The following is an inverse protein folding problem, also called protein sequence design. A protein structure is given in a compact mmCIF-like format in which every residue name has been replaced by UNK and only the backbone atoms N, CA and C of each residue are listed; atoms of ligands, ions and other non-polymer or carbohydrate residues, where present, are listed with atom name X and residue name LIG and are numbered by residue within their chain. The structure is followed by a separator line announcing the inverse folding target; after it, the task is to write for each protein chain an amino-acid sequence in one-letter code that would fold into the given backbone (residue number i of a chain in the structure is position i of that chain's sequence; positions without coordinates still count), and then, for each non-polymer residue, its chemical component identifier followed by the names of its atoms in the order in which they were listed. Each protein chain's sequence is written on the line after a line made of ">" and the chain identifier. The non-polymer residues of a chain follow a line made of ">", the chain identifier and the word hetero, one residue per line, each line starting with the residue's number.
data_IF_012218337737
#
_entry.id   IF_012218337737
#
_cell.length_a   1.000
_cell.length_b   1.000
_cell.length_c   1.000
_cell.angle_alpha   90.00
_cell.angle_beta   90.00
_cell.angle_gamma   90.00
#
_symmetry.space_group_name_H-M   'P 1'
#
loop_
_entity.id
_entity.type
_entity.pdbx_description
1 polymer ?
#
# COMPACT_ATOMS: atom_id res chain seq x y z
N UNK A 1 34.45 14.94 42.53
CA UNK A 1 34.02 14.71 41.44
C UNK A 1 34.70 14.66 40.30
N UNK A 2 35.79 15.60 40.19
CA UNK A 2 36.67 15.07 38.76
C UNK A 2 37.64 14.22 39.34
N UNK A 3 38.20 13.67 40.57
CA UNK A 3 38.86 12.35 40.97
C UNK A 3 38.75 10.81 40.79
N UNK A 4 37.20 10.80 40.75
CA UNK A 4 36.49 9.86 41.01
C UNK A 4 35.75 9.07 39.47
N UNK A 5 35.68 10.38 38.44
CA UNK A 5 35.83 10.15 37.28
C UNK A 5 36.87 9.93 36.26
N UNK A 6 38.11 10.87 36.92
CA UNK A 6 39.63 9.62 36.14
C UNK A 6 40.31 8.53 36.73
N UNK A 7 39.42 8.22 38.21
CA UNK A 7 39.70 6.70 38.67
C UNK A 7 38.97 5.62 38.07
N UNK A 8 37.64 5.92 37.68
CA UNK A 8 36.95 4.97 36.77
C UNK A 8 37.33 4.73 35.01
N UNK A 9 37.64 6.05 34.65
CA UNK A 9 38.35 6.18 33.14
C UNK A 9 39.49 5.33 33.19
N UNK A 10 40.59 5.78 33.86
CA UNK A 10 41.62 4.76 34.20
C UNK A 10 41.63 3.21 34.32
N UNK A 11 40.48 2.63 34.83
CA UNK A 11 40.36 1.56 35.19
C UNK A 11 40.16 1.06 33.65
N UNK A 12 38.64 1.61 33.55
CA UNK A 12 38.23 1.18 31.75
C UNK A 12 39.21 0.85 30.81
N UNK A 13 40.02 2.04 30.84
CA UNK A 13 41.53 2.01 29.42
C UNK A 13 42.10 0.96 29.74
N UNK A 14 42.58 0.28 31.58
CA UNK A 14 43.03 -0.63 31.41
C UNK A 14 42.21 -2.04 30.86
N UNK A 15 41.01 -2.31 31.88
CA UNK A 15 40.60 -3.40 31.17
C UNK A 15 40.18 -2.99 29.48
N UNK A 16 39.44 -2.52 28.53
CA UNK A 16 40.11 -2.16 27.32
C UNK A 16 40.80 -2.69 26.46
N UNK A 17 42.32 -2.14 27.72
CA UNK A 17 43.44 -2.71 27.09
C UNK A 17 44.35 -4.40 27.12
N UNK A 18 43.47 -4.78 28.32
CA UNK A 18 43.38 -6.35 28.50
C UNK A 18 42.80 -7.15 27.53
N UNK A 19 41.29 -6.51 27.16
CA UNK A 19 40.61 -7.22 26.29
C UNK A 19 40.23 -7.25 24.81
N UNK A 20 40.72 -5.98 24.56
CA UNK A 20 41.29 -5.98 22.91
C UNK A 20 42.44 -6.00 22.31
N UNK A 21 43.61 -6.57 23.36
CA UNK A 21 44.98 -6.36 22.97
C UNK A 21 45.51 -6.14 21.56
N UNK A 22 45.70 -4.66 21.62
CA UNK A 22 46.25 -3.77 20.39
C UNK A 22 45.35 -3.43 19.25
N UNK A 23 43.89 -3.16 19.27
CA UNK A 23 43.36 -2.59 18.18
C UNK A 23 43.23 -1.13 19.40
N UNK A 24 43.67 0.25 18.73
CA UNK A 24 43.56 1.49 19.09
C UNK A 24 42.40 1.59 19.36
N UNK A 25 41.94 1.85 20.89
CA UNK A 25 40.59 2.77 21.27
C UNK A 25 40.84 3.90 20.90
N UNK A 26 40.21 3.83 19.86
CA UNK A 26 40.12 5.44 19.22
C UNK A 26 39.03 6.45 20.68
N UNK A 27 40.01 7.35 20.65
CA UNK A 27 39.89 8.39 21.31
C UNK A 27 38.27 8.79 22.15
N UNK A 28 37.99 7.68 23.46
CA UNK A 28 37.09 7.48 23.52
C UNK A 28 36.35 9.23 23.95
N UNK A 29 35.26 9.47 23.39
CA UNK A 29 34.63 10.84 23.76
C UNK A 29 34.37 11.01 24.44
N UNK A 30 34.40 11.90 25.76
CA UNK A 30 34.15 11.18 27.39
C UNK A 30 32.81 11.84 27.73
N UNK A 31 31.94 11.82 27.46
CA UNK A 31 30.42 11.51 27.90
C UNK A 31 30.21 11.08 29.13
N UNK A 32 30.42 11.89 30.19
CA UNK A 32 29.98 10.74 31.62
C UNK A 32 28.81 9.44 31.97
N UNK A 33 28.05 10.07 30.91
CA UNK A 33 26.74 8.49 30.46
C UNK A 33 27.58 7.76 29.62
N UNK A 34 28.64 7.43 29.23
CA UNK A 34 29.74 6.79 28.44
C UNK A 34 30.76 5.89 28.85
N UNK A 35 30.73 6.86 30.00
CA UNK A 35 32.41 6.40 31.42
C UNK A 35 31.06 5.70 32.01
N UNK A 36 30.21 5.82 32.57
CA UNK A 36 29.57 5.05 33.44
C UNK A 36 28.58 3.75 32.59
N UNK A 37 28.65 3.85 31.88
CA UNK A 37 27.87 2.48 30.88
C UNK A 37 29.11 1.41 30.92
N UNK A 38 30.11 2.28 30.34
CA UNK A 38 31.34 1.48 30.57
C UNK A 38 32.17 0.79 31.72
N UNK A 39 31.94 1.60 32.93
CA UNK A 39 32.26 1.20 33.96
C UNK A 39 30.99 0.03 34.44
N UNK A 40 30.37 -0.07 34.31
CA UNK A 40 29.28 -1.11 34.64
C UNK A 40 29.23 -2.35 33.58
N UNK A 41 29.49 -2.06 32.32
CA UNK A 41 30.29 -3.30 31.77
C UNK A 41 31.38 -3.52 32.40
N UNK A 42 32.47 -3.06 32.55
CA UNK A 42 33.72 -3.43 33.22
C UNK A 42 33.27 -4.22 34.62
N UNK A 43 32.17 -3.51 35.70
CA UNK A 43 32.04 -4.56 36.68
C UNK A 43 31.16 -5.73 36.53
N UNK A 44 30.18 -5.32 35.64
CA UNK A 44 29.73 -6.83 34.78
C UNK A 44 30.49 -7.85 34.66
N UNK A 45 31.56 -7.31 33.81
CA UNK A 45 32.03 -8.63 33.29
C UNK A 45 33.82 -8.97 34.47
N UNK A 46 34.11 -8.17 35.19
CA UNK A 46 34.93 -8.31 36.29
C UNK A 46 34.42 -9.63 37.41
N UNK A 47 32.90 -9.30 37.45
CA UNK A 47 32.29 -10.16 38.03
C UNK A 47 31.97 -11.92 37.70
N UNK A 48 31.46 -11.27 36.70
CA UNK A 48 31.32 -12.22 35.62
C UNK A 48 32.64 -13.16 35.50
N UNK A 49 33.96 -12.84 35.18
CA UNK A 49 35.16 -13.28 35.37
C UNK A 49 35.68 -14.37 36.76
N UNK A 50 34.95 -13.56 37.75
CA UNK A 50 35.13 -14.16 39.30
C UNK A 50 34.00 -15.08 39.17
N UNK A 51 32.89 -15.34 39.09
CA UNK A 51 32.33 -16.53 39.02
C UNK A 51 32.24 -16.99 38.25
N UNK A 52 32.93 -17.46 37.13
CA UNK A 52 33.36 -18.38 36.04
C UNK A 52 35.07 -18.99 36.52
N UNK A 53 35.40 -18.14 37.35
CA UNK A 53 36.76 -18.52 38.01
C UNK A 53 36.44 -19.51 38.87
N UNK A 54 35.60 -19.16 40.10
CA UNK A 54 35.14 -19.45 41.25
C UNK A 54 34.19 -21.39 40.56
N UNK A 55 33.32 -21.18 39.50
CA UNK A 55 32.86 -22.89 39.11
C UNK A 55 34.17 -23.27 38.23
N UNK A 56 35.18 -23.15 37.90
CA UNK A 56 36.13 -24.05 37.40
C UNK A 56 36.66 -24.40 38.89
N UNK A 57 37.19 -23.37 39.75
CA UNK A 57 37.69 -24.30 41.20
C UNK A 57 36.89 -25.36 41.81
N UNK A 58 35.84 -24.83 41.71
CA UNK A 58 34.66 -25.76 42.15
C UNK A 58 34.83 -27.19 41.46
N UNK A 59 34.69 -27.51 40.16
CA UNK A 59 34.75 -28.53 38.71
C UNK A 59 35.72 -29.23 39.06
N UNK A 60 37.01 -28.50 39.57
CA UNK A 60 38.54 -29.20 39.86
C UNK A 60 38.20 -30.02 41.21
N UNK A 61 37.58 -29.32 42.27
CA UNK A 61 37.89 -29.84 43.55
C UNK A 61 36.30 -31.05 43.49
N UNK A 62 35.87 -31.17 42.98
CA UNK A 62 34.82 -32.26 42.50
C UNK A 62 35.42 -33.44 41.95
N UNK A 63 35.85 -33.20 40.90
CA UNK A 63 36.87 -33.88 39.67
C UNK A 63 37.56 -34.56 40.47
N UNK A 64 38.37 -34.09 41.95
CA UNK A 64 39.49 -34.36 43.02
C UNK A 64 38.99 -35.33 43.72
N UNK A 65 37.57 -35.22 44.15
CA UNK A 65 36.45 -35.95 45.19
C UNK A 65 36.55 -37.44 44.28
N UNK A 66 35.57 -37.47 43.23
CA UNK A 66 35.28 -38.53 42.14
C UNK A 66 36.62 -39.32 42.03
N UNK A 67 38.06 -38.70 41.79
CA UNK A 67 38.92 -39.60 41.52
C UNK A 67 39.84 -40.17 43.06
N UNK A 68 39.63 -39.59 43.96
CA UNK A 68 39.98 -40.22 44.99
C UNK A 68 38.31 -41.39 45.67
N UNK A 69 37.29 -40.85 45.35
CA UNK A 69 36.52 -42.28 45.40
C UNK A 69 36.41 -43.47 44.50
N UNK A 70 36.84 -43.17 43.49
CA UNK A 70 36.84 -44.16 42.47
C UNK A 70 38.38 -45.00 42.97
N UNK A 71 39.65 -44.34 43.15
CA UNK A 71 40.16 -45.13 43.74
C UNK A 71 40.24 -45.91 44.99
N UNK A 72 39.47 -44.96 45.82
CA UNK A 72 39.04 -46.55 47.12
C UNK A 72 38.11 -47.53 46.85
N UNK A 73 37.03 -47.26 45.90
CA UNK A 73 36.36 -48.22 45.21
C UNK A 73 36.86 -49.22 44.54
N UNK A 74 38.22 -48.74 44.04
CA UNK A 74 38.67 -49.70 43.11
C UNK A 74 39.68 -50.65 44.48
N UNK A 75 40.05 -50.00 45.12
CA UNK A 75 41.18 -50.65 46.56
C UNK A 75 40.23 -51.60 47.26
N UNK A 76 39.02 -51.32 47.61
CA UNK A 76 38.15 -52.38 48.06
C UNK A 76 37.50 -53.01 47.59
N UNK A 77 37.29 -53.37 45.79
CA UNK A 77 36.78 -54.16 45.63
C UNK A 77 38.16 -55.46 45.31
N UNK A 78 39.11 -54.96 45.18
CA UNK A 78 40.39 -56.12 45.09
C UNK A 78 40.90 -56.37 46.47
N UNK A 79 40.94 -55.72 47.18
CA UNK A 79 40.91 -56.28 48.82
C UNK A 79 40.03 -57.75 48.98
N UNK A 80 38.51 -57.20 49.11
CA UNK A 80 37.78 -57.42 49.72
C UNK A 80 37.21 -58.77 48.40
N UNK A 81 37.27 -58.81 47.39
CA UNK A 81 36.27 -59.99 46.30
C UNK A 81 37.33 -60.20 45.41
N UNK A 82 38.91 -60.04 45.77
CA UNK A 82 39.88 -60.17 44.25
C UNK A 82 39.50 -59.59 42.91
N UNK A 83 38.71 -58.79 42.78
CA UNK A 83 38.37 -58.37 41.59
C UNK A 83 39.08 -57.63 41.03
N UNK A 84 39.57 -57.88 40.27
CA UNK A 84 40.33 -56.81 39.05
C UNK A 84 39.87 -56.58 37.83
N UNK A 85 39.59 -55.41 36.66
CA UNK A 85 39.31 -55.35 35.67
C UNK A 85 39.94 -56.18 34.75
N UNK A 86 41.63 -56.73 35.32
CA UNK A 86 41.89 -57.29 34.15
C UNK A 86 41.68 -58.82 34.30
N UNK A 87 40.75 -59.38 35.21
CA UNK A 87 40.33 -60.65 35.16
C UNK A 87 38.63 -60.95 34.43
N UNK A 88 38.55 -59.88 33.93
CA UNK A 88 36.84 -59.72 32.77
C UNK A 88 37.64 -60.12 31.49
N UNK A 89 36.32 -61.24 30.90
CA UNK A 89 36.79 -61.38 29.83
C UNK A 89 37.15 -60.38 28.70
N UNK A 90 37.18 -60.51 27.46
CA UNK A 90 37.18 -59.70 26.60
C UNK A 90 36.14 -58.93 26.33
N UNK A 91 35.35 -60.18 26.06
CA UNK A 91 34.08 -59.50 25.88
C UNK A 91 33.49 -58.85 27.47
N UNK A 92 33.66 -59.09 28.62
CA UNK A 92 33.27 -58.26 29.73
C UNK A 92 33.55 -56.82 29.71
N UNK A 93 34.89 -56.58 29.53
CA UNK A 93 35.60 -55.43 29.42
C UNK A 93 35.07 -54.39 28.16
N UNK A 94 35.04 -55.05 27.05
CA UNK A 94 34.25 -54.57 26.19
C UNK A 94 33.22 -53.84 26.48
N UNK A 95 31.71 -54.41 27.00
CA UNK A 95 30.73 -54.23 27.13
C UNK A 95 30.83 -53.20 29.04
N UNK A 96 32.01 -53.05 29.56
CA UNK A 96 31.65 -51.80 30.69
C UNK A 96 32.75 -50.83 29.74
N UNK A 97 32.98 -51.34 28.67
CA UNK A 97 33.94 -50.22 28.45
C UNK A 97 32.69 -49.53 27.35
N UNK A 98 32.27 -50.04 26.66
CA UNK A 98 30.56 -49.23 25.80
C UNK A 98 29.55 -48.95 26.73
N UNK A 99 29.32 -49.22 28.25
CA UNK A 99 28.46 -48.82 28.81
C UNK A 99 29.34 -47.41 29.90
N UNK A 100 30.59 -47.22 30.05
CA UNK A 100 31.25 -45.80 30.38
C UNK A 100 30.88 -45.11 29.07
N UNK A 101 31.41 -45.41 28.12
CA UNK A 101 31.46 -44.27 26.89
C UNK A 101 29.92 -44.00 26.33
N UNK A 102 29.04 -44.37 26.87
CA UNK A 102 27.61 -44.41 26.55
C UNK A 102 26.84 -43.39 27.49
N UNK A 103 27.47 -43.76 28.66
CA UNK A 103 27.33 -42.80 30.23
C UNK A 103 27.53 -41.71 30.02
N UNK A 104 28.94 -41.16 28.92
CA UNK A 104 29.85 -40.26 28.93
C UNK A 104 29.04 -39.24 27.86
N UNK A 105 28.82 -39.90 27.02
CA UNK A 105 28.14 -39.77 25.60
C UNK A 105 26.69 -38.52 26.14
N UNK A 106 25.73 -39.42 26.91
CA UNK A 106 24.52 -39.17 27.81
C UNK A 106 24.78 -38.14 28.60
N UNK A 107 26.36 -38.12 29.21
CA UNK A 107 26.15 -36.99 30.09
C UNK A 107 25.80 -37.42 31.86
N UNK A 108 25.49 -38.76 31.79
CA UNK A 108 24.79 -39.37 33.06
C UNK A 108 25.63 -39.44 34.42
N UNK A 109 24.56 -38.97 35.30
CA UNK A 109 25.21 -38.97 36.87
C UNK A 109 25.74 -40.27 36.97
N UNK A 110 25.07 -41.66 36.82
CA UNK A 110 25.41 -42.98 36.62
C UNK A 110 25.36 -43.92 35.90
N UNK A 111 25.90 -45.08 35.94
CA UNK A 111 25.68 -45.81 34.99
C UNK A 111 24.26 -47.12 35.98
N UNK A 112 23.47 -46.32 36.05
CA UNK A 112 22.39 -46.96 36.40
C UNK A 112 21.15 -47.07 35.47
N UNK A 113 20.28 -48.21 35.36
CA UNK A 113 19.43 -47.92 33.84
C UNK A 113 18.64 -47.21 34.18
N UNK A 114 18.16 -46.30 35.47
CA UNK A 114 17.37 -44.74 35.42
C UNK A 114 17.42 -43.72 34.61
N UNK A 115 18.85 -43.86 35.22
CA UNK A 115 19.73 -42.96 34.87
C UNK A 115 19.72 -42.63 33.26
N UNK A 116 20.46 -43.79 32.70
CA UNK A 116 20.16 -43.75 31.31
C UNK A 116 18.62 -43.57 30.94
N UNK A 117 17.94 -44.38 31.14
CA UNK A 117 15.99 -44.49 31.02
C UNK A 117 15.60 -43.23 30.73
N UNK A 118 15.94 -42.00 32.08
CA UNK A 118 15.35 -40.66 31.91
C UNK A 118 15.83 -39.96 31.22
N UNK A 119 17.28 -39.73 31.11
CA UNK A 119 18.31 -38.84 29.98
C UNK A 119 17.60 -39.06 28.31
N UNK A 120 17.65 -40.47 28.59
CA UNK A 120 17.42 -41.27 26.86
C UNK A 120 15.73 -40.51 26.81
N UNK A 121 14.78 -40.45 27.53
CA UNK A 121 13.28 -40.27 27.77
C UNK A 121 13.51 -38.70 27.08
N UNK A 122 14.10 -38.00 28.61
CA UNK A 122 14.33 -36.53 27.85
C UNK A 122 14.80 -36.33 26.51
N UNK A 123 16.35 -36.75 25.94
CA UNK A 123 16.68 -36.17 24.89
C UNK A 123 15.75 -36.46 24.09
N UNK A 124 15.04 -37.62 23.82
CA UNK A 124 13.96 -37.70 22.67
C UNK A 124 13.03 -37.20 22.63
N UNK A 125 12.64 -36.29 23.70
CA UNK A 125 11.45 -35.17 24.07
C UNK A 125 11.87 -34.22 23.37
N UNK A 126 13.38 -33.88 23.95
CA UNK A 126 14.06 -32.28 23.54
C UNK A 126 14.06 -32.52 21.46
N UNK A 127 14.53 -33.63 21.13
CA UNK A 127 14.33 -33.82 19.76
C UNK A 127 13.51 -33.83 18.76
N UNK A 128 12.06 -34.58 19.65
CA UNK A 128 10.54 -34.36 18.59
C UNK A 128 9.94 -32.77 18.90
N UNK A 129 10.08 -32.14 20.16
CA UNK A 129 10.13 -30.88 20.30
C UNK A 129 10.51 -30.13 19.20
N UNK A 130 12.18 -30.17 18.84
CA UNK A 130 12.46 -29.63 18.04
C UNK A 130 12.90 -30.07 16.70
N UNK A 131 11.91 -31.11 15.86
CA UNK A 131 11.78 -31.40 15.28
C UNK A 131 9.82 -31.13 14.55
N UNK A 132 9.39 -30.94 15.57
CA UNK A 132 8.27 -30.19 15.61
C UNK A 132 8.14 -29.07 15.27
N UNK A 133 9.02 -28.06 15.86
CA UNK A 133 9.50 -26.35 15.58
C UNK A 133 9.88 -26.26 14.26
N UNK A 134 10.81 -27.35 13.89
CA UNK A 134 11.39 -26.88 12.41
C UNK A 134 10.56 -27.60 11.46
N UNK A 135 9.35 -28.08 11.40
CA UNK A 135 8.46 -28.78 10.54
C UNK A 135 7.38 -27.41 10.37
N UNK A 136 7.05 -26.77 11.67
CA UNK A 136 6.69 -25.73 11.58
C UNK A 136 6.82 -24.28 10.79
N UNK A 137 8.13 -23.61 10.95
CA UNK A 137 9.48 -23.26 10.47
C UNK A 137 9.53 -23.56 8.84
N UNK A 138 9.60 -24.34 8.62
CA UNK A 138 9.49 -24.93 7.07
C UNK A 138 8.04 -24.65 6.26
N UNK A 139 7.08 -24.61 6.98
CA UNK A 139 5.68 -24.44 6.86
C UNK A 139 5.35 -22.37 6.61
N UNK A 140 5.95 -22.32 7.71
CA UNK A 140 6.22 -20.79 7.46
C UNK A 140 6.72 -19.97 6.76
N UNK A 141 7.89 -20.68 5.92
CA UNK A 141 8.50 -20.32 5.26
C UNK A 141 8.25 -20.35 3.93
N UNK A 142 7.75 -21.59 3.80
CA UNK A 142 7.10 -22.03 2.23
C UNK A 142 5.96 -20.74 2.27
N UNK A 143 4.91 -20.38 3.06
CA UNK A 143 3.74 -19.64 2.88
C UNK A 143 4.02 -17.99 2.79
N UNK A 144 5.86 -17.86 3.18
CA UNK A 144 6.19 -16.41 3.03
C UNK A 144 6.61 -16.47 1.55
N UNK A 145 7.41 -17.58 1.09
CA UNK A 145 7.58 -17.55 -0.01
C UNK A 145 6.52 -17.41 -1.11
N UNK A 146 5.50 -18.31 -1.06
CA UNK A 146 4.63 -17.75 -1.63
C UNK A 146 3.63 -16.24 -2.04
N UNK A 147 4.08 -15.73 -0.84
CA UNK A 147 3.10 -14.51 -0.15
C UNK A 147 4.97 -13.19 -1.27
N UNK A 148 5.73 -13.83 -1.52
CA UNK A 148 6.93 -13.01 -1.89
C UNK A 148 6.90 -13.35 -3.26
N UNK A 149 6.27 -14.44 -3.82
CA UNK A 149 6.01 -14.38 -5.11
C UNK A 149 4.96 -13.45 -5.87
N UNK A 150 4.08 -13.55 -5.10
CA UNK A 150 3.02 -12.46 -5.99
C UNK A 150 3.05 -10.96 -5.47
N UNK A 151 4.25 -10.77 -4.46
CA UNK A 151 4.61 -9.59 -4.54
C UNK A 151 5.26 -9.15 -5.85
N UNK A 152 6.12 -10.10 -5.92
CA UNK A 152 7.25 -9.54 -7.47
C UNK A 152 6.25 -9.61 -8.17
N UNK A 153 5.53 -10.61 -8.66
CA UNK A 153 4.66 -10.19 -9.68
C UNK A 153 3.92 -9.10 -9.79
N UNK A 154 3.45 -8.49 -8.79
CA UNK A 154 2.40 -7.42 -9.05
C UNK A 154 3.51 -5.95 -8.98
N UNK A 155 4.80 -6.20 -8.42
CA UNK A 155 6.42 -5.54 -8.95
C UNK A 155 6.44 -5.13 -10.36
N UNK A 156 6.57 -6.34 -11.03
CA UNK A 156 6.46 -6.67 -12.11
C UNK A 156 5.72 -5.71 -13.06
N UNK A 157 4.40 -6.15 -12.66
CA UNK A 157 3.03 -5.42 -13.14
C UNK A 157 3.36 -3.97 -12.92
N UNK A 158 3.19 -3.47 -11.53
CA UNK A 158 3.20 -1.73 -11.83
C UNK A 158 4.36 -1.59 -12.39
N UNK A 159 5.76 -1.88 -12.66
CA UNK A 159 6.58 -0.93 -13.37
C UNK A 159 6.21 -1.31 -14.61
N UNK A 160 5.58 -2.09 -15.75
CA UNK A 160 5.16 -2.41 -17.03
C UNK A 160 4.07 -0.86 -16.87
N UNK A 161 2.91 -1.06 -15.96
CA UNK A 161 2.26 0.27 -15.76
C UNK A 161 2.35 1.63 -16.22
N UNK A 162 3.64 1.81 -14.95
CA UNK A 162 4.12 3.00 -15.13
C UNK A 162 5.30 3.59 -16.07
N UNK A 163 5.63 2.55 -16.59
CA UNK A 163 6.18 2.87 -18.35
C UNK A 163 5.28 3.25 -19.18
N UNK A 164 4.09 2.70 -19.33
CA UNK A 164 2.65 2.63 -20.20
C UNK A 164 2.65 4.49 -20.21
N UNK A 165 1.93 4.44 -19.02
CA UNK A 165 1.62 6.10 -18.10
C UNK A 165 3.08 7.12 -18.81
N UNK A 166 4.27 6.98 -18.12
CA UNK A 166 5.06 7.37 -18.69
C UNK A 166 5.56 8.13 -20.45
N UNK A 167 5.11 6.92 -21.38
CA UNK A 167 4.86 7.30 -22.76
C UNK A 167 3.81 7.83 -22.74
N UNK A 168 2.61 7.73 -22.55
CA UNK A 168 1.47 8.74 -22.56
C UNK A 168 1.51 9.62 -22.33
N UNK A 169 2.19 10.27 -20.95
CA UNK A 169 2.75 11.75 -20.27
C UNK A 169 3.27 12.36 -21.69
N UNK A 170 4.08 11.62 -21.93
CA UNK A 170 5.32 12.13 -23.02
C UNK A 170 4.57 12.44 -24.80
N UNK A 171 3.66 12.06 -24.97
CA UNK A 171 2.97 11.97 -25.78
C UNK A 171 1.83 12.90 -25.74
N UNK A 172 1.32 13.16 -24.78
CA UNK A 172 0.21 14.25 -23.92
C UNK A 172 0.58 15.68 -24.38
N UNK A 173 1.92 15.52 -23.24
CA UNK A 173 3.00 16.63 -23.56
C UNK A 173 2.93 17.41 -24.88
N UNK A 174 3.42 16.52 -25.79
CA UNK A 174 4.00 16.70 -27.08
C UNK A 174 2.88 17.27 -27.95
N UNK A 175 1.54 16.83 -27.68
CA UNK A 175 0.29 17.30 -27.97
C UNK A 175 -0.29 18.69 -27.25
N UNK A 176 0.06 18.94 -26.03
CA UNK A 176 -0.16 19.71 -25.38
C UNK A 176 0.51 20.86 -25.42
N UNK A 177 1.41 20.85 -26.10
CA UNK A 177 2.57 21.67 -26.43
C UNK A 177 2.25 22.47 -28.04
N UNK A 178 2.00 21.33 -28.97
CA UNK A 178 1.11 21.43 -29.96
C UNK A 178 -0.03 22.60 -29.97
N UNK A 179 -0.89 21.78 -29.24
CA UNK A 179 -2.25 22.86 -28.99
C UNK A 179 -1.92 24.28 -28.68
N UNK A 180 -1.22 24.43 -27.27
CA UNK A 180 -0.82 25.83 -27.24
C UNK A 180 0.35 26.77 -28.51
N UNK A 181 0.68 25.89 -28.94
CA UNK A 181 1.83 26.64 -30.36
C UNK A 181 0.34 27.25 -31.33
N UNK A 182 -0.55 26.43 -31.15
CA UNK A 182 -1.57 26.75 -32.38
C UNK A 182 -2.67 28.07 -31.82
N UNK A 183 -3.04 27.78 -30.55
CA UNK A 183 -3.84 28.42 -29.58
C UNK A 183 -2.86 30.17 -29.72
N UNK A 184 -1.72 30.17 -29.39
CA UNK A 184 -0.77 31.53 -29.53
C UNK A 184 -0.59 32.11 -31.04
N UNK A 185 -0.49 31.44 -32.18
CA UNK A 185 -0.68 31.63 -33.73
C UNK A 185 -2.19 32.45 -33.81
N UNK A 186 -3.45 31.43 -33.63
CA UNK A 186 -4.72 31.84 -33.74
C UNK A 186 -5.01 33.42 -32.68
N UNK A 187 -4.46 33.66 -31.76
CA UNK A 187 -4.60 34.72 -30.89
C UNK A 187 -3.65 35.95 -31.12
N UNK A 188 -2.63 35.53 -31.90
CA UNK A 188 -1.97 36.72 -32.65
C UNK A 188 -2.60 36.76 -33.63
N UNK A 189 -2.79 36.32 -34.73
CA UNK A 189 -3.99 36.13 -36.25
C UNK A 189 -5.32 37.38 -35.97
N UNK A 190 -6.00 36.63 -35.12
CA UNK A 190 -6.76 37.35 -34.08
C UNK A 190 -6.81 39.09 -33.87
N UNK A 191 -5.56 39.40 -33.28
CA UNK A 191 -5.19 40.07 -32.99
C UNK A 191 -4.46 40.96 -34.59
N UNK A 192 -3.92 40.82 -35.34
CA UNK A 192 -3.69 41.15 -36.56
C UNK A 192 -5.25 41.73 -37.51
N UNK A 193 -5.87 40.39 -37.49
CA UNK A 193 -7.23 41.06 -38.16
C UNK A 193 -8.08 42.17 -37.64
N UNK A 194 -8.14 41.98 -36.24
CA UNK A 194 -8.51 43.15 -35.65
C UNK A 194 -7.95 44.80 -35.70
N UNK A 195 -6.29 44.63 -35.81
CA UNK A 195 -5.92 46.05 -36.26
C UNK A 195 -6.17 46.14 -38.00
N UNK A 196 -6.23 45.30 -38.88
CA UNK A 196 -6.48 45.64 -39.96
C UNK A 196 -8.16 46.00 -40.16
N UNK A 197 -8.72 45.32 -39.43
CA UNK A 197 -10.25 45.86 -39.38
C UNK A 197 -10.48 46.91 -38.78
N UNK A 198 -10.00 47.64 -37.83
CA UNK A 198 -9.70 48.47 -37.21
C UNK A 198 -9.20 50.06 -38.24
N UNK A 199 -8.22 49.67 -39.19
CA UNK A 199 -7.46 50.49 -39.91
C UNK A 199 -8.56 50.75 -41.37
N UNK A 200 -9.25 49.89 -41.73
CA UNK A 200 -10.20 49.99 -42.84
C UNK A 200 -11.16 50.51 -42.97
N UNK A 201 -11.81 50.72 -41.22
CA UNK A 201 -13.00 51.10 -40.70
C UNK A 201 -12.70 52.84 -40.91
N UNK A 202 -11.52 52.87 -40.32
CA UNK A 202 -10.89 54.27 -40.24
C UNK A 202 -11.15 55.07 -41.28
N UNK A 203 -10.24 54.11 -42.66
CA UNK A 203 -10.33 54.51 -44.14
C UNK A 203 -12.16 54.56 -44.36
N UNK A 204 -12.54 53.77 -44.36
CA UNK A 204 -14.38 54.01 -45.38
C UNK A 204 -15.01 55.26 -44.61
N UNK A 205 -14.31 55.44 -42.97
CA UNK A 205 -15.17 56.43 -41.99
C UNK A 205 -14.62 58.21 -43.32
N UNK A 206 -12.91 58.01 -43.46
CA UNK A 206 -12.60 59.29 -43.90
C UNK A 206 -13.05 59.39 -45.57
N UNK A 207 -13.42 58.23 -45.75
CA UNK A 207 -13.95 58.45 -47.26
C UNK A 207 -15.64 58.57 -47.80
N UNK A 208 -16.02 59.31 -46.32
CA UNK A 208 -17.42 59.45 -46.37
C UNK A 208 -18.91 58.84 -46.15
N UNK A 209 -18.52 57.43 -46.33
CA UNK A 209 -19.16 56.30 -45.38
C UNK A 209 -20.23 56.78 -44.24
N UNK A 210 -21.04 56.90 -43.97
CA UNK A 210 -21.71 57.00 -42.80
C UNK A 210 -21.53 55.66 -41.76
N UNK A 211 -21.60 56.49 -40.87
CA UNK A 211 -21.11 55.54 -39.28
C UNK A 211 -22.14 54.01 -38.85
N UNK A 212 -23.75 54.83 -39.32
CA UNK A 212 -24.88 54.02 -39.51
C UNK A 212 -24.87 52.78 -40.18
N UNK A 213 -24.16 52.82 -41.88
CA UNK A 213 -24.10 51.28 -42.28
C UNK A 213 -22.84 50.42 -42.05
N UNK A 214 -22.34 50.82 -40.75
CA UNK A 214 -21.50 50.27 -40.05
C UNK A 214 -22.18 48.64 -39.16
N UNK A 215 -21.65 47.63 -40.10
CA UNK A 215 -22.34 46.36 -39.30
C UNK A 215 -23.40 46.41 -37.68
N UNK A 216 -22.44 47.13 -36.96
CA UNK A 216 -22.61 46.72 -35.79
C UNK A 216 -23.98 47.58 -35.52
N UNK A 217 -23.99 48.73 -35.59
CA UNK A 217 -25.13 49.87 -36.23
C UNK A 217 -26.18 49.19 -36.98
N UNK A 218 -26.05 48.37 -37.94
CA UNK A 218 -27.15 47.85 -39.31
C UNK A 218 -27.84 46.49 -38.17
N UNK A 219 -27.00 45.43 -37.14
CA UNK A 219 -27.60 44.70 -36.36
C UNK A 219 -28.35 44.95 -35.38
N UNK A 220 -27.72 46.32 -34.88
CA UNK A 220 -29.01 46.94 -33.79
C UNK A 220 -29.97 47.50 -33.97
N UNK A 221 -29.82 47.91 -35.43
CA UNK A 221 -31.24 48.79 -35.96
C UNK A 221 -32.04 47.23 -36.41
N UNK A 222 -31.37 46.14 -36.71
CA UNK A 222 -31.99 45.02 -37.08
C UNK A 222 -32.96 44.33 -35.81
N UNK A 223 -32.23 43.80 -34.80
CA UNK A 223 -32.85 43.89 -33.62
C UNK A 223 -33.99 44.53 -33.21
N UNK A 224 -34.03 46.39 -33.03
CA UNK A 224 -35.14 47.16 -32.96
C UNK A 224 -36.54 46.64 -33.69
N UNK A 225 -35.81 46.53 -35.32
CA UNK A 225 -37.16 46.57 -36.33
C UNK A 225 -37.48 45.51 -36.19
N UNK A 226 -36.76 43.64 -35.49
CA UNK A 226 -37.77 42.48 -35.00
C UNK A 226 -38.46 42.85 -34.22
N UNK A 227 -38.20 43.39 -33.07
CA UNK A 227 -38.97 43.68 -31.62
C UNK A 227 -40.35 44.40 -32.16
N UNK A 228 -40.07 45.12 -33.28
CA UNK A 228 -41.42 45.87 -33.90
C UNK A 228 -42.21 45.44 -34.37
N UNK A 229 -41.83 44.28 -35.29
CA UNK A 229 -42.13 43.64 -36.18
C UNK A 229 -43.23 42.79 -35.24
N UNK A 230 -42.66 42.05 -34.02
CA UNK A 230 -42.95 41.44 -33.51
C UNK A 230 -44.74 42.14 -32.78
N UNK A 231 -44.54 43.38 -32.38
CA UNK A 231 -45.03 44.28 -31.88
C UNK A 231 -46.77 44.48 -32.49
N UNK A 232 -46.11 44.80 -33.90
CA UNK A 232 -46.82 44.65 -35.36
C UNK A 232 -47.88 43.46 -35.44
N UNK A 233 -47.34 42.58 -35.38
CA UNK A 233 -48.18 40.97 -35.47
C UNK A 233 -48.76 40.67 -34.15
N UNK A 234 -48.45 41.12 -33.13
CA UNK A 234 -49.46 41.03 -32.13
C UNK A 234 -50.53 41.96 -31.80
N UNK A 235 -50.31 43.62 -32.29
CA UNK A 235 -51.23 44.37 -32.59
C UNK A 235 -52.26 43.60 -33.55
N UNK A 236 -52.02 43.34 -35.08
CA UNK A 236 -52.32 42.82 -36.27
C UNK A 236 -53.54 41.31 -35.53
N UNK A 237 -53.10 40.83 -34.80
CA UNK A 237 -53.95 39.63 -34.40
C UNK A 237 -55.37 40.19 -33.19
N UNK A 238 -54.61 41.26 -32.13
CA UNK A 238 -55.88 41.89 -31.82
C UNK A 238 -56.77 42.29 -32.62
N UNK A 239 -56.35 43.59 -33.43
CA UNK A 239 -56.83 43.76 -34.40
C UNK A 239 -58.22 42.94 -35.08
N UNK A 240 -57.45 41.65 -35.50
CA UNK A 240 -58.32 40.61 -36.27
C UNK A 240 -59.66 40.20 -35.12
N UNK A 241 -59.09 39.88 -34.00
CA UNK A 241 -60.28 39.25 -33.06
C UNK A 241 -61.44 40.63 -32.98
N UNK A 242 -60.91 41.24 -32.95
CA UNK A 242 -62.14 42.97 -32.78
C UNK A 242 -62.69 42.86 -33.95
N UNK A 243 -61.93 42.64 -35.36
CA UNK A 243 -62.71 42.65 -36.60
C UNK A 243 -64.14 41.74 -36.99
N UNK A 244 -63.53 40.24 -36.24
CA UNK A 244 -64.14 39.38 -35.92
C UNK A 244 -65.98 38.83 -35.56
N UNK A 245 -65.46 40.05 -34.29
CA UNK A 245 -66.46 39.97 -33.18
C UNK A 245 -67.88 40.77 -34.18
N UNK A 246 -69.15 39.71 -33.75
CA UNK A 246 -70.22 39.89 -34.58
C UNK A 246 -71.35 41.32 -33.47
N UNK A 247 -71.75 42.36 -34.17
CA UNK A 247 -72.30 43.35 -33.67
C UNK A 247 -73.02 43.75 -32.80
N UNK A 248 -73.64 42.58 -32.13
CA UNK A 248 -74.53 42.46 -30.88
C UNK A 248 -74.46 41.25 -30.05
N UNK A 249 -74.85 41.50 -28.54
CA UNK A 249 -74.54 39.88 -28.11
C UNK A 249 -75.42 38.97 -28.05
N UNK A 250 -76.34 39.54 -28.43
CA UNK A 250 -77.26 38.51 -28.83
C UNK A 250 -76.91 37.48 -29.63
N UNK A 251 -76.63 37.88 -30.86
CA UNK A 251 -75.96 37.58 -32.40
C UNK A 251 -74.70 36.26 -32.09
N UNK A 252 -73.85 37.06 -31.24
CA UNK A 252 -72.00 36.08 -30.66
C UNK A 252 -73.34 34.94 -29.92
N UNK A 253 -73.62 34.96 -28.93
CA UNK A 253 -73.93 33.86 -28.26
C UNK A 253 -74.89 32.59 -29.09
N UNK A 254 -75.41 33.16 -30.29
CA UNK A 254 -76.31 32.31 -31.23
C UNK A 254 -75.41 31.71 -31.95
N UNK A 255 -74.22 32.34 -32.58
CA UNK A 255 -72.79 31.98 -33.46
C UNK A 255 -71.87 31.17 -32.69
N UNK A 256 -71.95 31.38 -31.32
CA UNK A 256 -70.79 30.30 -30.50
C UNK A 256 -71.65 29.45 -30.17
N UNK A 257 -73.15 28.94 -30.10
CA UNK A 257 -73.62 27.81 -30.12
C UNK A 257 -73.59 27.35 -31.17
N UNK A 258 -73.85 27.81 -32.55
CA UNK A 258 -73.69 27.58 -33.83
C UNK A 258 -72.45 26.83 -34.38
N UNK A 259 -71.61 27.20 -34.35
CA UNK A 259 -70.12 27.03 -33.60
C UNK A 259 -69.51 26.06 -32.95
N UNK A 260 -70.24 25.69 -32.13
CA UNK A 260 -70.43 24.39 -31.00
C UNK A 260 -70.49 23.22 -31.19
N UNK A 261 -71.89 23.57 -32.33
CA UNK A 261 -72.78 22.38 -33.00
C UNK A 261 -71.56 21.94 -34.04
N UNK A 262 -70.99 22.45 -34.88
CA UNK A 262 -69.84 22.57 -36.02
C UNK A 262 -68.84 21.86 -35.65
N UNK A 263 -68.19 22.03 -34.74
CA UNK A 263 -67.05 21.59 -33.90
C UNK A 263 -67.30 19.91 -33.41
N UNK A 264 -68.65 20.01 -32.63
CA UNK A 264 -69.36 18.32 -32.21
C UNK A 264 -69.44 17.66 -33.50
N UNK A 265 -70.02 17.97 -34.63
CA UNK A 265 -70.23 17.47 -35.85
C UNK A 265 -69.25 17.02 -36.11
N UNK A 266 -68.04 17.87 -36.71
CA UNK A 266 -66.40 17.62 -36.89
C UNK A 266 -65.57 16.32 -36.14
N UNK A 267 -65.71 16.63 -34.91
CA UNK A 267 -65.53 15.46 -33.97
C UNK A 267 -65.89 14.22 -34.29
N UNK A 268 -67.14 14.19 -34.40
CA UNK A 268 -67.98 12.59 -34.52
C UNK A 268 -67.67 12.25 -36.06
N UNK A 269 -67.47 13.41 -37.71
CA UNK A 269 -67.25 13.24 -39.01
C UNK A 269 -65.55 12.59 -38.51
N UNK A 270 -64.81 12.85 -37.49
CA UNK A 270 -63.01 13.07 -37.24
C UNK A 270 -63.08 11.59 -36.89
N UNK A 271 -63.80 11.26 -35.80
CA UNK A 271 -64.01 9.98 -35.18
C UNK A 271 -64.32 8.82 -36.25
N UNK A 272 -65.52 9.07 -37.03
CA UNK A 272 -65.87 7.74 -37.79
C UNK A 272 -64.73 7.60 -38.83
N UNK A 273 -63.40 8.64 -39.49
CA UNK A 273 -63.21 8.52 -40.19
C UNK A 273 -61.94 7.74 -39.57
N UNK A 274 -61.17 7.98 -38.41
CA UNK A 274 -60.30 7.01 -37.52
C UNK A 274 -60.67 6.12 -37.22
N UNK A 275 -62.13 5.82 -37.02
CA UNK A 275 -62.71 4.30 -36.75
C UNK A 275 -62.48 3.56 -38.17
N UNK A 276 -62.69 4.53 -39.58
CA UNK A 276 -62.76 3.63 -40.86
C UNK A 276 -60.97 3.19 -41.23
N UNK A 277 -60.53 3.86 -40.60
CA UNK A 277 -59.13 3.75 -40.77
C UNK A 277 -58.41 3.09 -40.05
N UNK A 278 -58.29 2.70 -38.67
CA UNK A 278 -58.74 1.48 -37.84
C UNK A 278 -58.66 -0.19 -38.48
N UNK A 279 -60.71 0.03 -38.87
CA UNK A 279 -60.44 -0.83 -39.61
C UNK A 279 -60.08 -1.58 -40.70
N UNK A 280 -59.72 -0.86 -41.93
CA UNK A 280 -58.62 -1.05 -42.93
C UNK A 280 -57.54 -1.29 -42.56
N UNK A 281 -56.93 -0.52 -41.65
CA UNK A 281 -55.36 -0.98 -40.81
C UNK A 281 -55.82 -2.47 -40.36
N UNK A 282 -56.99 -3.09 -39.78
CA UNK A 282 -57.03 -4.30 -39.04
C UNK A 282 -56.96 -5.45 -40.78
N UNK A 283 -57.96 -5.01 -41.70
CA UNK A 283 -58.00 -6.10 -42.50
C UNK A 283 -57.00 -6.55 -43.80
N UNK A 284 -56.18 -4.48 -44.06
CA UNK A 284 -54.75 -4.92 -44.13
C UNK A 284 -53.70 -6.22 -43.73
N UNK A 285 -53.96 -6.32 -42.13
CA UNK A 285 -53.24 -7.02 -41.26
C UNK A 285 -53.01 -8.82 -40.84
N UNK A 286 -54.75 -9.11 -41.84
CA UNK A 286 -55.49 -10.32 -41.94
C UNK A 286 -54.98 -11.01 -43.30
N UNK A 287 -54.03 -10.72 -43.92
CA UNK A 287 -53.81 -11.29 -45.42
C UNK A 287 -52.18 -11.15 -45.69
#
# INVERSE_FOLDING_TARGET
>A
MAAFLQEKAERIASWLKKTFENQLVSQLEVNVEIVDLLHMFLEYSEERERNVSFLIEDMKQVAAEYDADAEYLQSLLVESLDLSPSQLSKEGGAHLKTLVDSAMILETKDTSFTSFFCTISDRSLELHAAESENKEMEQELLIFKKKLAVKLLLEERLEKNLDKVKSRLQTEGSKTKSRFLNLKFLKDKCEDLRIRIKTVVKQLAANGINQSLIHESLLGMYEKLFVMQEEMEYLKKDLKCYIDLPPSLSLARVKVEETKRQLSALEVDLSKTVEMLTQDMLETRRL
#
